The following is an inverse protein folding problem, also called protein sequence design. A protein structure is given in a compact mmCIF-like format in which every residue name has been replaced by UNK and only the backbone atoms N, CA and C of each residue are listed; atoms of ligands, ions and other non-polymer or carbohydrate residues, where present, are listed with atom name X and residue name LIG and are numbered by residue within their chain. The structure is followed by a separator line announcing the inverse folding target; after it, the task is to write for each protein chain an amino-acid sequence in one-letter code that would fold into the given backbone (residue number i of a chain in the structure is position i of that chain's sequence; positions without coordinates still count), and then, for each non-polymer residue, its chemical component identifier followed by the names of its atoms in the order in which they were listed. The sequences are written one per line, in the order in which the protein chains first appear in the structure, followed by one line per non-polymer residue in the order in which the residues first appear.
data_IF_430836746054
#
_entry.id   IF_430836746054
#
_cell.length_a   1.000
_cell.length_b   1.000
_cell.length_c   1.000
_cell.angle_alpha   90.00
_cell.angle_beta   90.00
_cell.angle_gamma   90.00
#
_symmetry.space_group_name_H-M   'P 1'
#
loop_
_entity.id
_entity.type
_entity.pdbx_description
1 polymer ?
#
# COMPACT_ATOMS: atom_id res chain seq x y z
N UNK A 1 9.13 -7.35 11.71
CA UNK A 1 9.97 -8.35 11.71
C UNK A 1 9.84 -9.73 12.40
N UNK A 2 10.35 -9.49 14.01
CA UNK A 2 9.57 -10.89 14.78
C UNK A 2 8.00 -11.75 14.87
N UNK A 3 7.45 -10.42 14.56
CA UNK A 3 5.93 -10.11 14.55
C UNK A 3 5.38 -11.15 13.10
N UNK A 4 6.07 -10.83 12.20
CA UNK A 4 5.81 -11.27 10.64
C UNK A 4 6.59 -12.85 11.11
N UNK A 5 7.46 -13.42 11.48
CA UNK A 5 7.95 -14.66 11.53
C UNK A 5 7.13 -15.50 12.10
N UNK A 6 6.39 -14.85 13.26
CA UNK A 6 5.44 -15.76 14.15
C UNK A 6 4.42 -16.27 13.32
N UNK A 7 3.81 -15.58 12.33
CA UNK A 7 3.04 -15.42 11.24
C UNK A 7 3.36 -16.36 10.19
N UNK A 8 4.43 -16.80 9.92
CA UNK A 8 5.24 -18.00 8.72
C UNK A 8 5.64 -16.90 8.35
N UNK A 9 6.29 -15.69 8.06
CA UNK A 9 7.14 -15.24 7.16
C UNK A 9 8.38 -15.54 7.20
N UNK A 10 9.06 -15.95 6.14
CA UNK A 10 10.63 -16.52 6.34
C UNK A 10 11.51 -14.85 5.50
N UNK A 11 12.49 -14.77 7.03
CA UNK A 11 13.79 -14.45 6.55
C UNK A 11 14.76 -15.04 6.94
N UNK A 12 15.98 -14.68 5.57
CA UNK A 12 16.72 -15.18 5.67
C UNK A 12 17.58 -14.98 6.47
N UNK A 13 19.19 -16.55 7.11
CA UNK A 13 19.51 -16.22 8.06
C UNK A 13 21.08 -16.38 7.69
N UNK A 14 21.73 -15.67 8.20
CA UNK A 14 23.00 -16.34 8.49
C UNK A 14 23.94 -16.24 10.11
N UNK A 15 24.35 -17.84 10.36
CA UNK A 15 24.91 -17.90 11.11
C UNK A 15 23.71 -17.88 12.68
N UNK A 16 22.33 -18.48 11.92
CA UNK A 16 21.51 -18.14 13.43
C UNK A 16 20.62 -17.00 13.24
N UNK A 17 21.21 -15.84 12.70
CA UNK A 17 20.97 -14.33 12.71
C UNK A 17 20.32 -13.85 11.75
N UNK A 18 19.66 -12.76 11.63
CA UNK A 18 18.87 -12.66 10.40
C UNK A 18 19.76 -12.08 9.59
N UNK A 19 19.55 -12.42 8.20
CA UNK A 19 20.33 -11.77 7.53
C UNK A 19 20.46 -10.61 6.84
N UNK A 20 21.41 -9.94 7.65
CA UNK A 20 21.44 -8.41 6.77
C UNK A 20 22.22 -7.83 5.60
N UNK A 21 21.92 -7.18 4.84
CA UNK A 21 22.90 -6.41 4.02
C UNK A 21 23.90 -5.89 4.76
N UNK A 22 24.87 -5.83 4.65
CA UNK A 22 26.19 -5.38 5.61
C UNK A 22 26.28 -4.16 5.51
N UNK A 23 27.80 -3.32 6.04
CA UNK A 23 27.80 -2.02 6.96
C UNK A 23 27.34 -0.91 5.79
N UNK A 24 27.15 -1.24 4.71
CA UNK A 24 27.08 0.06 3.65
C UNK A 24 25.88 0.57 3.45
N UNK A 25 24.79 0.18 4.23
CA UNK A 25 23.46 0.84 4.27
C UNK A 25 23.49 1.10 6.19
N UNK A 26 23.60 2.74 6.30
CA UNK A 26 23.50 2.89 7.64
C UNK A 26 22.17 2.46 8.81
N UNK A 27 21.35 1.40 8.16
CA UNK A 27 20.25 0.51 8.79
C UNK A 27 20.01 -0.89 8.15
N UNK A 28 20.04 -1.73 9.01
CA UNK A 28 19.56 -3.27 9.21
C UNK A 28 18.33 -3.76 7.64
N UNK A 29 18.84 -4.35 6.70
CA UNK A 29 17.81 -4.68 5.99
C UNK A 29 17.55 -6.41 6.06
N UNK A 30 16.34 -6.48 6.74
CA UNK A 30 16.22 -8.16 6.65
C UNK A 30 15.86 -8.90 4.95
N UNK A 31 17.11 -9.69 4.68
CA UNK A 31 17.56 -9.62 3.27
C UNK A 31 16.64 -11.16 2.79
N UNK A 32 15.59 -10.97 2.33
CA UNK A 32 14.69 -12.04 1.16
C UNK A 32 15.25 -12.82 0.01
N UNK A 33 16.22 -11.27 -0.93
CA UNK A 33 17.16 -11.54 -1.92
C UNK A 33 16.03 -11.46 -3.31
N UNK A 34 14.74 -10.61 -3.27
CA UNK A 34 13.73 -10.44 -3.69
C UNK A 34 12.21 -10.78 -3.30
N UNK A 35 11.21 -10.50 -3.56
CA UNK A 35 9.81 -11.09 -3.33
C UNK A 35 9.55 -11.01 -1.67
N UNK A 36 10.13 -10.14 -0.89
CA UNK A 36 9.74 -9.81 0.33
C UNK A 36 8.49 -9.10 0.36
N UNK A 37 8.26 -8.27 -0.39
CA UNK A 37 6.82 -7.41 -0.32
C UNK A 37 5.78 -8.63 -0.78
N UNK A 38 5.95 -9.76 -1.71
CA UNK A 38 4.35 -10.36 -1.64
C UNK A 38 4.79 -11.49 -0.41
N UNK A 39 5.78 -11.89 0.19
CA UNK A 39 5.73 -12.46 1.04
C UNK A 39 4.66 -11.77 2.30
N UNK A 40 5.51 -10.76 2.47
CA UNK A 40 4.67 -10.16 3.51
C UNK A 40 3.29 -9.61 3.40
N UNK A 41 2.57 -9.30 2.00
CA UNK A 41 1.51 -9.27 1.74
C UNK A 41 0.97 -10.55 1.76
N UNK A 42 0.97 -11.62 1.56
CA UNK A 42 0.85 -13.15 1.48
C UNK A 42 0.25 -13.64 3.07
N UNK A 43 0.93 -13.22 4.27
CA UNK A 43 1.31 -13.21 5.37
C UNK A 43 0.43 -12.64 5.93
N UNK A 44 0.21 -11.22 5.49
CA UNK A 44 -1.16 -10.52 6.17
C UNK A 44 -2.06 -10.82 5.46
N UNK A 45 -2.16 -11.05 4.53
CA UNK A 45 -3.68 -11.39 3.76
C UNK A 45 -4.38 -12.79 4.69
N UNK A 46 -3.33 -13.55 4.76
CA UNK A 46 -3.88 -15.56 5.32
C UNK A 46 -4.50 -14.44 6.73
N UNK A 47 -3.48 -13.92 7.61
CA UNK A 47 -3.54 -13.66 8.72
C UNK A 47 -5.11 -12.95 8.90
N UNK A 48 -5.48 -12.26 7.70
CA UNK A 48 -6.95 -11.17 7.42
C UNK A 48 -8.03 -12.85 7.82
N UNK A 49 -7.54 -13.90 7.03
CA UNK A 49 -8.77 -15.03 6.82
C UNK A 49 -8.93 -15.39 8.37
N UNK A 50 -10.61 -15.71 8.18
CA UNK A 50 -10.96 -15.98 9.76
C UNK A 50 -11.07 -15.02 11.00
N UNK A 51 -10.56 -13.88 10.39
CA UNK A 51 -11.14 -12.63 11.26
C UNK A 51 -12.21 -11.96 11.59
N UNK A 52 -12.92 -12.44 10.37
CA UNK A 52 -14.68 -11.34 10.73
C UNK A 52 -14.68 -10.58 9.67
N UNK A 53 -12.99 -9.96 9.02
CA UNK A 53 -13.21 -8.55 8.14
C UNK A 53 -13.94 -9.05 6.80
N UNK A 54 -14.86 -7.85 6.97
CA UNK A 54 -15.49 -7.73 5.24
C UNK A 54 -14.16 -7.08 4.46
N UNK A 55 -14.00 -7.81 3.27
CA UNK A 55 -13.61 -7.68 2.63
C UNK A 55 -14.99 -6.76 1.18
N UNK A 56 -14.69 -5.84 0.59
CA UNK A 56 -15.34 -4.86 -0.50
C UNK A 56 -14.11 -5.18 -1.35
N UNK A 57 -14.16 -6.50 -2.06
CA UNK A 57 -13.27 -6.67 -3.40
C UNK A 57 -13.65 -5.79 -4.34
N UNK A 58 -13.04 -5.26 -5.75
CA UNK A 58 -12.91 -5.31 -7.45
C UNK A 58 -13.84 -3.17 -6.91
N UNK A 59 -13.07 -2.83 -5.79
CA UNK A 59 -14.19 -1.23 -5.14
C UNK A 59 -12.98 -0.33 -5.48
N UNK A 60 -13.72 0.40 -6.27
CA UNK A 60 -12.76 1.85 -6.15
C UNK A 60 -13.49 2.96 -4.80
N UNK A 61 -12.66 3.34 -4.17
CA UNK A 61 -13.10 4.63 -3.39
C UNK A 61 -13.22 5.88 -4.13
N UNK A 62 -14.01 6.52 -4.19
CA UNK A 62 -14.28 7.43 -4.90
C UNK A 62 -14.63 8.90 -4.01
N UNK A 63 -14.63 8.98 -2.41
CA UNK A 63 -14.01 10.29 -1.54
C UNK A 63 -15.00 10.05 -0.05
N UNK A 64 -14.34 10.72 0.24
CA UNK A 64 -14.12 10.81 2.35
C UNK A 64 -16.04 11.57 2.01
N UNK A 65 -16.92 10.84 2.83
CA UNK A 65 -17.81 11.64 3.09
C UNK A 65 -17.34 12.54 4.70
N UNK A 66 -17.63 13.53 4.66
CA UNK A 66 -17.60 14.64 5.74
C UNK A 66 -18.91 15.26 6.38
N UNK A 67 -19.11 15.58 7.53
CA UNK A 67 -20.30 15.99 8.46
C UNK A 67 -19.95 17.27 9.48
N UNK A 68 -19.61 18.36 9.71
CA UNK A 68 -19.10 19.31 10.04
C UNK A 68 -18.09 19.28 10.45
N UNK A 69 -16.81 19.18 9.46
CA UNK A 69 -15.49 19.05 9.75
C UNK A 69 -15.35 17.27 10.68
N UNK A 70 -16.15 16.31 10.39
CA UNK A 70 -15.94 15.32 10.78
C UNK A 70 -15.90 14.09 9.61
N UNK A 71 -15.03 13.06 9.75
CA UNK A 71 -15.13 11.86 8.65
C UNK A 71 -16.68 11.01 9.22
N UNK A 72 -17.12 11.01 8.39
CA UNK A 72 -18.99 9.72 8.35
C UNK A 72 -18.69 8.80 7.39
N UNK A 73 -17.86 8.45 7.18
CA UNK A 73 -17.91 7.60 5.51
C UNK A 73 -16.89 7.76 4.32
N UNK A 74 -17.08 6.63 3.67
CA UNK A 74 -16.96 6.89 2.48
C UNK A 74 -17.93 6.74 1.21
N UNK A 75 -17.24 6.87 -0.17
CA UNK A 75 -18.27 6.45 -0.84
C UNK A 75 -16.72 5.77 -2.21
N UNK A 76 -17.69 4.97 -2.98
CA UNK A 76 -17.07 3.67 -3.51
C UNK A 76 -17.79 3.38 -4.76
N UNK A 77 -16.82 2.61 -5.89
CA UNK A 77 -17.61 2.31 -7.00
C UNK A 77 -16.61 0.72 -7.12
N UNK A 78 -18.20 0.04 -7.21
CA UNK A 78 -17.53 -1.49 -7.62
C UNK A 78 -17.23 -1.74 -8.87
N UNK A 79 -16.20 -1.71 -9.38
CA UNK A 79 -16.17 -1.63 -10.69
C UNK A 79 -16.52 -3.23 -11.63
N UNK A 80 -16.43 -4.65 -10.75
CA UNK A 80 -16.94 -5.37 -11.64
C UNK A 80 -18.50 -6.04 -11.48
N UNK A 81 -19.48 -4.96 -10.69
CA UNK A 81 -20.67 -4.86 -11.20
C UNK A 81 -21.28 -3.47 -11.13
N UNK A 82 -20.57 -2.40 -10.82
CA UNK A 82 -20.96 -1.10 -11.79
C UNK A 82 -21.88 -0.71 -10.64
N UNK A 83 -21.70 -1.38 -9.29
CA UNK A 83 -22.44 -0.64 -7.91
C UNK A 83 -22.06 0.50 -7.24
N UNK A 84 -22.43 1.55 -7.41
CA UNK A 84 -22.04 2.38 -6.39
C UNK A 84 -22.28 2.52 -4.85
N UNK A 85 -21.52 2.46 -3.76
CA UNK A 85 -21.59 1.87 -2.90
C UNK A 85 -21.49 3.30 -1.51
N UNK A 86 -22.05 3.35 -0.59
CA UNK A 86 -21.89 4.30 0.76
C UNK A 86 -21.58 3.94 1.92
N UNK A 87 -20.51 4.02 2.33
CA UNK A 87 -19.54 3.03 3.33
C UNK A 87 -19.92 4.21 4.62
N UNK A 88 -21.03 3.86 5.28
CA UNK A 88 -20.66 4.51 6.73
C UNK A 88 -19.62 3.87 7.80
N UNK A 89 -18.70 4.94 8.44
CA UNK A 89 -17.78 4.69 8.80
C UNK A 89 -17.39 5.65 10.40
N UNK A 90 -17.23 5.23 11.40
CA UNK A 90 -16.85 6.38 12.57
C UNK A 90 -15.12 6.57 12.27
N UNK A 91 -14.31 6.00 11.12
CA UNK A 91 -13.30 6.29 11.16
C UNK A 91 -13.19 5.74 9.29
N UNK A 92 -12.09 6.29 9.01
CA UNK A 92 -11.49 6.01 7.55
C UNK A 92 -10.21 6.09 7.61
N UNK A 93 -10.17 5.03 7.28
CA UNK A 93 -8.03 4.77 7.08
C UNK A 93 -7.67 4.72 5.72
N UNK A 94 -7.01 5.57 5.20
CA UNK A 94 -6.37 5.74 3.63
C UNK A 94 -5.19 5.48 3.55
N UNK A 95 -5.23 3.95 3.21
CA UNK A 95 -3.80 2.97 2.88
C UNK A 95 -3.66 2.92 1.08
N UNK A 96 -4.26 3.88 0.18
CA UNK A 96 -3.92 3.75 -0.91
C UNK A 96 -2.56 3.56 -1.62
N UNK A 97 -1.54 3.83 -1.21
CA UNK A 97 -0.37 3.95 -2.18
C UNK A 97 -0.36 5.52 -2.15
N UNK A 98 1.17 5.54 -3.66
CA UNK A 98 1.55 6.81 -3.75
C UNK A 98 0.81 6.94 -5.00
N UNK A 99 1.55 8.30 -5.69
CA UNK A 99 1.01 8.82 -7.08
C UNK A 99 1.89 8.52 -8.18
N UNK A 100 2.30 7.62 -8.09
CA UNK A 100 4.03 6.70 -8.91
C UNK A 100 3.47 6.83 -10.02
N UNK A 101 2.45 5.96 -10.47
CA UNK A 101 1.54 6.13 -12.07
C UNK A 101 1.36 7.25 -13.06
N UNK A 102 1.89 8.41 -12.14
CA UNK A 102 1.75 9.91 -12.47
C UNK A 102 2.78 10.59 -13.73
N UNK A 103 3.62 9.19 -13.59
CA UNK A 103 4.95 9.61 -14.44
C UNK A 103 5.16 8.60 -15.79
N UNK A 104 5.90 9.65 -16.74
CA UNK A 104 6.34 8.66 -18.02
C UNK A 104 6.82 7.74 -17.81
N UNK A 105 7.49 7.58 -17.11
CA UNK A 105 8.98 5.66 -16.26
C UNK A 105 8.42 6.09 -14.85
N UNK A 106 8.00 4.89 -14.79
CA UNK A 106 7.82 4.42 -12.81
C UNK A 106 7.81 2.84 -13.80
N UNK A 107 8.53 2.14 -11.95
CA UNK A 107 8.33 0.83 -11.49
C UNK A 107 7.47 0.71 -10.73
N UNK A 108 6.27 1.93 -10.75
CA UNK A 108 4.83 1.40 -9.68
C UNK A 108 4.02 0.92 -11.01
N UNK A 109 2.93 0.36 -10.11
CA UNK A 109 1.75 -0.77 -10.69
C UNK A 109 0.66 0.69 -11.52
N UNK A 110 0.09 0.21 -12.11
CA UNK A 110 -0.90 0.86 -12.67
C UNK A 110 -2.38 1.31 -11.99
N UNK A 111 -2.22 0.95 -10.34
CA UNK A 111 -3.28 1.84 -9.66
C UNK A 111 -2.78 2.43 -9.01
N UNK A 112 -1.46 3.10 -8.57
CA UNK A 112 -0.82 4.06 -7.95
C UNK A 112 -0.65 4.98 -8.53
N UNK A 113 -1.93 5.67 -8.63
CA UNK A 113 -2.51 6.79 -9.35
C UNK A 113 -2.48 8.29 -8.49
N UNK A 114 -2.83 7.92 -6.59
CA UNK A 114 -2.62 8.49 -6.05
C UNK A 114 -4.10 9.08 -5.14
N UNK A 115 -5.04 7.88 -5.42
CA UNK A 115 -6.59 8.23 -5.49
C UNK A 115 -6.83 8.86 -3.86
N UNK A 116 -6.47 8.13 -3.21
CA UNK A 116 -6.29 8.61 -1.63
C UNK A 116 -5.99 9.85 -1.05
N UNK A 117 -4.85 10.24 -1.67
CA UNK A 117 -3.92 11.84 -1.65
C UNK A 117 -5.36 12.75 -2.25
N UNK A 118 -5.78 12.12 -3.13
CA UNK A 118 -6.67 13.11 -3.75
C UNK A 118 -8.18 13.54 -3.38
N UNK A 119 -8.55 12.41 -2.63
CA UNK A 119 -9.72 11.64 -1.52
C UNK A 119 -9.26 12.67 -0.60
N UNK A 120 -7.85 13.21 0.51
CA UNK A 120 -8.07 13.53 1.13
C UNK A 120 -7.85 14.97 0.89
N UNK A 121 -7.15 15.61 0.00
CA UNK A 121 -7.56 17.06 -0.38
C UNK A 121 -8.75 17.21 -0.71
N UNK A 122 -9.66 16.94 -1.21
CA UNK A 122 -10.76 17.13 -1.22
C UNK A 122 -11.69 17.37 -0.45
N UNK A 123 -11.76 16.13 0.66
CA UNK A 123 -12.40 16.63 1.81
C UNK A 123 -11.32 17.59 2.78
N UNK A 124 -10.55 18.76 2.33
CA UNK A 124 -10.18 19.69 3.24
C UNK A 124 -9.13 19.60 4.15
N UNK A 125 -8.55 18.21 3.69
CA UNK A 125 -7.01 18.00 4.46
C UNK A 125 -6.17 18.88 3.80
N UNK A 126 -4.91 18.84 4.98
CA UNK A 126 -3.74 19.39 4.45
C UNK A 126 -2.75 18.37 4.28
N UNK A 127 -2.07 18.34 2.81
CA UNK A 127 -1.43 17.86 2.49
C UNK A 127 0.11 18.56 2.52
N UNK A 128 1.34 17.61 2.54
CA UNK A 128 2.66 18.36 2.96
C UNK A 128 3.77 16.75 2.18
N UNK A 129 4.81 17.55 1.94
CA UNK A 129 5.86 16.42 1.04
C UNK A 129 5.46 15.96 0.36
N UNK A 130 4.72 16.54 -1.37
CA UNK A 130 3.80 15.97 -2.53
C UNK A 130 5.21 15.88 -3.41
N UNK A 131 6.38 17.26 -3.15
CA UNK A 131 7.51 17.40 -3.96
C UNK A 131 8.05 16.14 -4.10
N UNK A 132 8.44 15.70 -2.96
CA UNK A 132 9.35 14.45 -2.62
C UNK A 132 9.01 13.38 -3.18
N UNK A 133 9.51 12.47 -4.12
CA UNK A 133 9.34 11.61 -5.19
C UNK A 133 10.45 10.62 -5.04
N UNK A 134 10.44 9.14 -4.81
CA UNK A 134 11.47 9.12 -4.59
C UNK A 134 11.90 7.89 -5.89
N UNK A 135 13.04 8.15 -6.48
CA UNK A 135 13.46 7.75 -7.97
C UNK A 135 14.73 6.72 -7.78
N UNK A 136 14.08 5.31 -8.27
CA UNK A 136 15.03 4.42 -7.72
C UNK A 136 16.10 4.11 -8.87
N UNK A 137 16.98 3.93 -8.83
CA UNK A 137 18.55 4.36 -9.08
C UNK A 137 18.55 3.13 -10.28
N UNK A 138 18.52 1.87 -9.99
CA UNK A 138 18.95 -0.03 -10.64
C UNK A 138 18.33 -0.47 -11.39
N UNK A 139 16.68 0.89 -11.83
CA UNK A 139 15.66 0.01 -12.74
C UNK A 139 15.84 -0.22 -14.25
N UNK A 140 15.49 -1.09 -14.92
CA UNK A 140 15.22 -1.09 -16.28
C UNK A 140 15.10 -0.17 -17.26
N UNK A 141 15.62 -0.04 -18.41
CA UNK A 141 14.96 1.26 -19.33
C UNK A 141 14.02 0.74 -19.61
N UNK A 142 14.27 -0.73 -20.52
CA UNK A 142 13.03 -1.10 -21.62
C UNK A 142 12.94 -2.50 -20.78
N UNK A 143 11.57 -2.99 -20.02
CA UNK A 143 11.33 -3.85 -19.77
C UNK A 143 10.30 -4.62 -20.88
N UNK A 144 10.83 -5.90 -20.34
CA UNK A 144 9.45 -6.45 -21.65
C UNK A 144 8.14 -6.43 -21.11
N UNK A 145 8.36 -6.38 -20.27
CA UNK A 145 7.24 -5.94 -20.01
C UNK A 145 6.24 -4.70 -18.82
N UNK A 146 5.43 -3.91 -18.85
CA UNK A 146 5.06 -3.03 -18.02
C UNK A 146 3.44 -3.24 -17.31
#
# INVERSE_FOLDING_TARGET
VRELEEKGAYWRRKNAELAEKGPELPYPTSWKGGGAGQMVMDTLYSETLGKGIRFIEDTAATSILTKGGKCVGATAINYASGEFLVIRAKAVILATGHTGYQYTYSTQSREVVGGGIAMAYRCGAELHSLEFQHWHHSDTLYPNSW
#
